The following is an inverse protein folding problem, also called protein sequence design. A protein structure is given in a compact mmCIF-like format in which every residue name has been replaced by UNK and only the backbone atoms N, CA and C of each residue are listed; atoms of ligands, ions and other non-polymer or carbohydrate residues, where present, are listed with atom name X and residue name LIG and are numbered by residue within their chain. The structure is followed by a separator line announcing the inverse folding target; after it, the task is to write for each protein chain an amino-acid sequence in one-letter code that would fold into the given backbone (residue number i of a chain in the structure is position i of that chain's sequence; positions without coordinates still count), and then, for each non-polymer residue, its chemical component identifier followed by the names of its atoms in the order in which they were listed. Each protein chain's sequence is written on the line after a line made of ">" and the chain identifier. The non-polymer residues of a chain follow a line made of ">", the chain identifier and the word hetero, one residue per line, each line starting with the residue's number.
data_IF_331128341684
#
_entry.id   IF_331128341684
#
_cell.length_a   1.000
_cell.length_b   1.000
_cell.length_c   1.000
_cell.angle_alpha   90.00
_cell.angle_beta   90.00
_cell.angle_gamma   90.00
#
_symmetry.space_group_name_H-M   'P 1'
#
loop_
_entity.id
_entity.type
_entity.pdbx_description
1 polymer ?
#
# COMPACT_ATOMS: atom_id res chain seq x y z
N UNK A 1 -5.05 16.76 -10.98
CA UNK A 1 -4.24 15.62 -11.57
C UNK A 1 -4.03 14.82 -10.68
N UNK A 2 -4.10 13.47 -10.24
CA UNK A 2 -3.55 12.23 -9.59
C UNK A 2 -1.96 12.05 -9.89
N UNK A 3 -1.01 12.48 -8.91
CA UNK A 3 -0.03 12.57 -8.66
C UNK A 3 0.70 10.58 -8.95
N UNK A 4 1.55 10.48 -10.08
CA UNK A 4 2.20 9.34 -9.69
C UNK A 4 3.64 8.87 -8.99
N UNK A 5 3.24 7.83 -8.36
CA UNK A 5 4.40 7.56 -7.57
C UNK A 5 5.76 6.77 -7.94
N UNK A 6 6.89 7.74 -8.57
CA UNK A 6 7.95 6.44 -9.57
C UNK A 6 9.10 6.68 -8.20
N UNK A 7 8.71 6.79 -7.13
CA UNK A 7 9.29 7.10 -5.91
C UNK A 7 8.74 7.14 -4.70
N UNK A 8 8.87 5.89 -3.72
CA UNK A 8 8.22 6.49 -2.65
C UNK A 8 8.87 7.41 -1.82
N UNK A 9 7.79 7.68 -0.68
CA UNK A 9 8.31 8.98 0.34
C UNK A 9 9.85 8.49 1.09
N UNK A 10 10.20 8.91 1.85
CA UNK A 10 11.06 9.12 2.21
C UNK A 10 12.39 7.81 1.64
N UNK A 11 12.16 7.97 0.16
CA UNK A 11 13.32 6.77 -0.31
C UNK A 11 14.62 6.65 0.12
N UNK A 12 15.11 7.96 0.41
CA UNK A 12 16.53 8.34 0.64
C UNK A 12 16.48 8.73 2.37
N UNK A 13 15.40 8.56 3.24
CA UNK A 13 15.23 9.04 3.86
C UNK A 13 15.16 8.16 5.22
N UNK A 14 15.28 8.12 6.60
CA UNK A 14 15.06 7.58 7.87
C UNK A 14 13.91 7.03 7.80
N UNK A 15 13.91 5.64 8.29
CA UNK A 15 12.73 4.80 8.16
C UNK A 15 13.21 3.72 9.33
N UNK A 16 11.08 3.84 10.04
CA UNK A 16 11.59 2.25 10.19
C UNK A 16 10.67 1.39 10.12
N UNK A 17 10.69 0.63 10.52
CA UNK A 17 9.67 -1.00 10.22
C UNK A 17 8.59 -0.64 10.99
N UNK A 18 7.45 -0.87 10.35
CA UNK A 18 5.99 -1.09 11.47
C UNK A 18 5.39 -2.62 11.73
N UNK A 19 5.92 -2.78 12.63
CA UNK A 19 4.75 -4.06 13.27
C UNK A 19 3.50 -4.18 12.42
N UNK A 20 3.12 -5.22 12.23
CA UNK A 20 1.36 -5.93 11.33
C UNK A 20 0.90 -5.63 12.91
N UNK A 21 1.18 -6.14 13.71
CA UNK A 21 0.61 -7.05 15.09
C UNK A 21 0.67 -5.66 16.47
N UNK A 22 -0.32 -5.79 17.08
CA UNK A 22 -0.61 -5.12 18.36
C UNK A 22 0.92 -4.97 19.34
N UNK A 23 1.25 -3.62 19.35
CA UNK A 23 2.78 -3.66 20.45
C UNK A 23 1.87 -3.39 22.04
N UNK A 24 2.48 -4.19 22.91
CA UNK A 24 1.82 -4.50 24.40
C UNK A 24 2.04 -3.00 24.87
N UNK A 25 3.22 -2.46 24.33
CA UNK A 25 3.59 -0.70 25.01
C UNK A 25 2.93 0.12 24.46
N UNK A 26 1.66 0.26 23.24
CA UNK A 26 0.69 0.91 22.94
C UNK A 26 1.66 1.24 21.52
N UNK A 27 2.75 1.16 20.95
CA UNK A 27 3.31 1.67 19.95
C UNK A 27 2.65 1.35 18.63
N UNK A 28 3.15 2.35 17.62
CA UNK A 28 2.01 2.10 16.43
C UNK A 28 2.21 0.70 15.52
N UNK A 29 1.30 0.11 15.20
CA UNK A 29 1.35 -1.19 14.43
C UNK A 29 0.33 -0.67 13.47
N UNK A 30 0.88 -1.82 12.01
CA UNK A 30 -0.48 -1.34 11.53
C UNK A 30 -1.87 -2.02 11.63
N UNK A 31 -1.74 -2.87 12.75
CA UNK A 31 -3.45 -3.48 13.14
C UNK A 31 -4.04 -2.48 14.02
N UNK A 32 -3.29 -1.91 14.67
CA UNK A 32 -3.88 -0.86 15.87
C UNK A 32 -4.24 0.44 15.23
N UNK A 33 -2.81 1.29 14.65
CA UNK A 33 -2.39 2.15 13.94
C UNK A 33 -1.53 2.91 15.07
N UNK A 34 -1.61 4.40 15.53
CA UNK A 34 -1.01 4.88 16.57
C UNK A 34 -2.30 4.74 18.30
N UNK A 35 -1.37 3.88 19.16
CA UNK A 35 -2.45 3.65 19.96
C UNK A 35 -2.99 4.65 20.64
N UNK A 36 -3.64 4.35 22.44
CA UNK A 36 -3.92 5.70 22.68
C UNK A 36 -3.04 6.55 23.57
N UNK A 37 -1.87 6.24 23.33
CA UNK A 37 -0.75 6.87 24.21
C UNK A 37 -0.53 8.34 23.37
N UNK A 38 -0.69 7.91 22.09
CA UNK A 38 -0.73 9.14 21.43
C UNK A 38 -1.41 10.28 21.19
N UNK A 39 -2.45 9.94 21.84
CA UNK A 39 -3.48 11.15 22.06
C UNK A 39 -3.49 11.99 23.32
N UNK A 40 -2.79 11.30 24.20
CA UNK A 40 -2.54 12.65 25.48
C UNK A 40 -1.74 13.62 25.08
N UNK A 41 -1.76 14.60 25.87
CA UNK A 41 -1.55 15.84 25.88
C UNK A 41 0.11 16.27 26.88
N UNK A 42 1.55 15.63 26.12
CA UNK A 42 2.65 16.23 26.73
C UNK A 42 2.80 16.40 27.82
N UNK A 43 2.20 18.16 27.57
CA UNK A 43 2.60 18.85 28.69
C UNK A 43 1.66 18.46 30.19
N UNK A 44 0.74 17.93 29.75
CA UNK A 44 -0.06 17.24 30.88
C UNK A 44 0.04 15.84 31.47
N UNK A 45 0.56 14.67 30.76
CA UNK A 45 0.61 13.42 30.81
C UNK A 45 2.06 13.08 30.48
N UNK A 46 3.17 12.40 31.48
CA UNK A 46 4.66 12.06 31.13
C UNK A 46 4.20 10.75 30.74
N UNK A 47 3.28 10.13 30.13
CA UNK A 47 2.98 8.74 29.41
C UNK A 47 2.73 9.14 28.02
N UNK A 48 2.80 10.77 27.74
CA UNK A 48 1.96 10.90 26.39
C UNK A 48 3.59 10.85 25.29
N UNK A 49 2.78 9.88 24.33
CA UNK A 49 3.94 9.29 23.20
C UNK A 49 3.64 10.47 22.02
N UNK A 50 4.72 11.08 21.41
CA UNK A 50 5.02 11.98 20.54
C UNK A 50 4.66 10.53 19.00
N UNK A 51 4.86 11.14 18.37
CA UNK A 51 4.48 11.02 16.90
C UNK A 51 6.01 11.08 15.85
N UNK A 52 6.46 9.47 15.92
CA UNK A 52 7.97 9.47 15.39
C UNK A 52 7.93 9.63 13.93
N UNK A 53 9.10 10.80 13.64
CA UNK A 53 9.18 11.16 12.55
C UNK A 53 9.80 9.61 11.64
N UNK A 54 10.66 8.87 11.76
CA UNK A 54 10.95 7.76 11.25
C UNK A 54 9.87 6.78 10.77
N UNK A 55 8.93 6.63 12.30
CA UNK A 55 7.87 5.74 11.82
C UNK A 55 6.50 6.13 11.09
N UNK A 56 6.64 7.28 10.99
CA UNK A 56 5.75 8.09 9.68
C UNK A 56 6.01 7.81 8.75
N UNK A 57 7.32 8.20 8.55
CA UNK A 57 8.05 8.38 7.02
C UNK A 57 7.99 6.53 6.33
N UNK A 58 8.35 5.34 7.72
CA UNK A 58 7.82 4.28 6.84
C UNK A 58 6.45 4.19 6.62
N UNK A 59 5.21 4.41 7.62
CA UNK A 59 4.24 4.59 6.90
C UNK A 59 3.70 4.84 5.32
N UNK A 60 3.88 6.12 5.80
CA UNK A 60 4.39 7.13 4.17
C UNK A 60 5.17 5.96 3.00
N UNK A 61 6.08 5.80 3.56
CA UNK A 61 7.13 5.00 2.22
C UNK A 61 6.31 3.80 2.13
N UNK A 62 5.26 2.79 2.79
CA UNK A 62 4.90 1.97 2.28
C UNK A 62 3.64 1.89 1.52
N UNK A 63 3.22 3.36 2.02
CA UNK A 63 1.56 3.40 1.51
C UNK A 63 1.76 3.72 -0.14
N UNK A 64 3.14 4.66 -0.51
CA UNK A 64 3.22 5.31 -1.30
C UNK A 64 4.28 4.80 -2.90
N UNK A 65 4.77 3.74 -2.20
CA UNK A 65 5.71 2.25 -2.97
C UNK A 65 4.25 1.34 -3.47
N UNK A 66 3.36 0.70 -2.65
CA UNK A 66 2.44 -0.29 -2.67
C UNK A 66 1.10 0.61 -3.90
N UNK A 67 1.13 2.07 -3.49
CA UNK A 67 0.82 2.94 -4.99
C UNK A 67 1.58 2.70 -6.06
N UNK A 68 2.02 3.25 -5.95
CA UNK A 68 3.10 3.13 -7.74
C UNK A 68 3.35 1.67 -8.15
N UNK A 69 3.77 0.79 -6.83
CA UNK A 69 3.00 -0.38 -8.13
C UNK A 69 1.90 -0.58 -8.50
N UNK A 70 0.92 -0.13 -7.88
CA UNK A 70 -0.55 -0.33 -8.68
C UNK A 70 -0.67 0.41 -9.67
N UNK A 71 0.01 1.89 -9.36
CA UNK A 71 0.24 2.56 -11.07
C UNK A 71 0.53 2.51 -11.82
N UNK A 72 1.73 1.65 -11.87
CA UNK A 72 2.54 1.29 -12.72
C UNK A 72 2.33 -0.21 -13.50
N UNK A 73 2.19 -0.92 -12.73
CA UNK A 73 1.77 -2.02 -13.12
C UNK A 73 0.06 -2.75 -13.72
N UNK A 74 -0.61 -1.96 -12.75
CA UNK A 74 -2.09 -1.97 -12.73
C UNK A 74 -2.60 -2.17 -11.74
N UNK A 75 -4.03 -1.85 -11.31
CA UNK A 75 -4.78 -3.18 -10.21
C UNK A 75 -5.77 -4.04 -11.10
N UNK A 76 -5.93 -5.44 -10.42
CA UNK A 76 -7.40 -5.90 -11.10
C UNK A 76 -8.67 -5.31 -10.63
N UNK A 77 -9.05 -4.54 -12.17
CA UNK A 77 -10.36 -3.86 -11.72
C UNK A 77 -11.08 -4.99 -11.39
N UNK A 78 -12.01 -5.10 -10.60
CA UNK A 78 -13.17 -6.01 -9.65
C UNK A 78 -14.44 -5.48 -10.56
N UNK A 79 -14.81 -6.39 -11.53
CA UNK A 79 -15.88 -5.64 -12.03
C UNK A 79 -16.90 -6.95 -12.61
N UNK A 80 -18.54 -7.12 -11.97
CA UNK A 80 -18.87 -8.36 -12.11
C UNK A 80 -19.46 -8.30 -13.62
N UNK A 81 -19.47 -7.04 -14.10
CA UNK A 81 -19.80 -6.89 -15.57
C UNK A 81 -18.70 -7.18 -17.01
N UNK A 82 -17.58 -7.68 -16.48
CA UNK A 82 -16.57 -7.42 -17.29
C UNK A 82 -15.78 -9.16 -17.20
N UNK A 83 -16.56 -9.89 -17.23
CA UNK A 83 -16.33 -11.37 -17.31
C UNK A 83 -16.60 -11.37 -18.62
N UNK A 84 -15.51 -12.63 -19.40
CA UNK A 84 -14.56 -12.92 -18.84
C UNK A 84 -12.91 -12.01 -18.74
N UNK A 85 -13.28 -10.74 -19.85
CA UNK A 85 -11.77 -10.12 -19.61
C UNK A 85 -12.40 -8.49 -19.16
N UNK A 86 -10.87 -7.83 -18.85
CA UNK A 86 -11.26 -6.50 -18.16
C UNK A 86 -11.55 -5.17 -19.30
N UNK A 87 -12.25 -4.34 -18.52
CA UNK A 87 -12.69 -3.06 -20.01
C UNK A 87 -11.08 -2.77 -20.70
N UNK A 88 -11.61 -2.98 -21.90
CA UNK A 88 -10.15 -2.37 -22.73
C UNK A 88 -9.23 -3.37 -22.95
N UNK A 89 -9.29 -4.64 -22.33
CA UNK A 89 -8.47 -5.79 -22.56
C UNK A 89 -8.23 -5.96 -23.93
N UNK A 90 -6.66 -5.72 -24.53
CA UNK A 90 -6.55 -6.59 -25.83
C UNK A 90 -6.07 -7.74 -25.95
N UNK A 91 -6.98 -9.20 -26.42
CA UNK A 91 -6.70 -10.42 -26.40
C UNK A 91 -6.21 -10.79 -27.41
N UNK A 92 -4.90 -11.47 -27.60
CA UNK A 92 -4.47 -12.05 -28.92
C UNK A 92 -4.17 -13.66 -28.64
N UNK A 93 -5.30 -14.18 -29.65
CA UNK A 93 -5.51 -15.18 -29.47
C UNK A 93 -4.04 -16.04 -31.16
N UNK A 94 -3.49 -16.78 -30.35
CA UNK A 94 -2.77 -17.72 -31.52
C UNK A 94 -3.71 -18.76 -31.64
N UNK A 95 -4.06 -18.40 -33.43
CA UNK A 95 -4.95 -19.57 -33.72
C UNK A 95 -4.14 -21.04 -34.43
N UNK A 96 -3.80 -21.80 -33.07
CA UNK A 96 -3.95 -23.46 -33.73
C UNK A 96 -4.80 -23.58 -35.18
N UNK A 97 -3.81 -23.56 -36.43
CA UNK A 97 -4.29 -24.89 -37.56
C UNK A 97 -4.26 -25.96 -37.04
N UNK A 98 -5.66 -26.66 -36.66
CA UNK A 98 -5.86 -27.73 -37.27
C UNK A 98 -6.57 -28.29 -38.18
N UNK A 99 -5.68 -28.64 -39.44
CA UNK A 99 -5.30 -29.73 -40.64
C UNK A 99 -6.55 -30.98 -39.94
N UNK A 100 -7.53 -30.61 -40.67
CA UNK A 100 -8.43 -31.84 -40.94
C UNK A 100 -7.90 -32.76 -42.04
N UNK A 101 -7.76 -33.76 -42.17
CA UNK A 101 -7.14 -34.35 -43.09
C UNK A 101 -8.66 -35.32 -44.00
N UNK A 102 -8.32 -35.32 -45.48
CA UNK A 102 -9.81 -35.66 -45.91
C UNK A 102 -9.29 -37.40 -46.27
#
# INVERSE_FOLDING_TARGET
>A
MTKTFKMPFAAQGDRFSIPDEVQADGAVSYAQGYGSGYGLDPNEDPTAMNIEREKMNGIFHDITEAVGEMQTFGAAQWNAEAQPYPLRALVYHKQKNLAIPH
#
